data_IF_344320455835
#
_entry.id   IF_344320455835
#
_cell.length_a   1.000
_cell.length_b   1.000
_cell.length_c   1.000
_cell.angle_alpha   90.00
_cell.angle_beta   90.00
_cell.angle_gamma   90.00
#
_symmetry.space_group_name_H-M   'P 1'
#
loop_
_entity.id
_entity.type
_entity.pdbx_description
1 polymer ?
#
# COMPACT_ATOMS: atom_id res chain seq x y z
N UNK A 1 -16.83 -11.14 -24.98
CA UNK A 1 -17.44 -12.11 -23.54
C UNK A 1 -16.50 -12.29 -22.51
N UNK A 2 -17.04 -12.07 -21.21
CA UNK A 2 -16.78 -12.78 -20.32
C UNK A 2 -17.32 -14.17 -20.15
N UNK A 3 -16.03 -14.73 -19.12
CA UNK A 3 -16.40 -15.99 -19.06
C UNK A 3 -15.72 -16.25 -17.03
N UNK A 4 -16.62 -16.98 -16.92
CA UNK A 4 -16.34 -17.09 -15.13
C UNK A 4 -15.75 -18.21 -14.87
N UNK A 5 -14.74 -18.80 -13.45
CA UNK A 5 -14.33 -19.77 -13.56
C UNK A 5 -14.15 -19.56 -11.48
N UNK A 6 -14.00 -20.78 -10.61
CA UNK A 6 -13.97 -20.59 -9.51
C UNK A 6 -12.73 -21.16 -9.14
N UNK A 7 -12.17 -20.46 -7.88
CA UNK A 7 -11.15 -20.81 -7.28
C UNK A 7 -11.87 -21.39 -5.94
N UNK A 8 -11.30 -22.49 -5.18
CA UNK A 8 -11.46 -22.53 -3.77
C UNK A 8 -10.30 -23.50 -3.00
N UNK A 9 -10.12 -22.89 -2.17
CA UNK A 9 -8.72 -22.98 -1.17
C UNK A 9 -9.45 -22.56 0.34
N UNK A 10 -9.28 -23.88 0.89
CA UNK A 10 -10.07 -24.36 2.24
C UNK A 10 -10.92 -24.14 2.06
N UNK A 11 -11.70 -23.58 3.39
CA UNK A 11 -13.15 -23.28 3.28
C UNK A 11 -13.58 -21.91 3.02
N UNK A 12 -13.08 -21.18 1.75
CA UNK A 12 -12.99 -20.22 0.91
C UNK A 12 -13.77 -20.52 -0.34
N UNK A 13 -14.30 -19.80 -0.84
CA UNK A 13 -14.46 -19.93 -3.10
C UNK A 13 -14.62 -18.77 -3.60
N UNK A 14 -13.90 -18.44 -4.67
CA UNK A 14 -14.47 -17.24 -5.52
C UNK A 14 -14.54 -17.08 -6.52
N UNK A 15 -15.60 -16.63 -7.42
CA UNK A 15 -16.18 -16.89 -8.97
C UNK A 15 -15.49 -15.58 -8.86
N UNK A 16 -14.75 -15.57 -10.23
CA UNK A 16 -13.75 -15.06 -11.18
C UNK A 16 -14.33 -14.70 -12.53
N UNK A 17 -14.27 -13.42 -12.85
CA UNK A 17 -14.87 -13.06 -14.27
C UNK A 17 -13.87 -12.25 -14.78
N UNK A 18 -13.37 -13.16 -16.02
CA UNK A 18 -12.63 -12.35 -17.01
C UNK A 18 -13.09 -12.63 -18.52
N UNK A 19 -12.32 -11.92 -19.31
CA UNK A 19 -12.24 -12.13 -20.94
C UNK A 19 -11.91 -13.63 -21.32
N UNK A 20 -13.23 -14.03 -22.21
CA UNK A 20 -12.90 -15.98 -22.54
C UNK A 20 -11.38 -16.00 -23.17
N UNK A 21 -11.01 -14.87 -24.15
CA UNK A 21 -9.85 -15.01 -24.82
C UNK A 21 -8.62 -15.73 -23.38
N UNK A 22 -9.01 -15.21 -22.35
CA UNK A 22 -7.82 -15.09 -21.53
C UNK A 22 -7.91 -16.69 -20.16
N UNK A 23 -9.35 -17.18 -19.98
CA UNK A 23 -9.70 -18.14 -19.67
C UNK A 23 -9.19 -19.35 -19.14
N UNK A 24 -7.94 -20.23 -20.17
CA UNK A 24 -7.89 -21.32 -20.14
C UNK A 24 -6.24 -20.73 -19.40
N UNK A 25 -5.79 -20.05 -19.35
CA UNK A 25 -4.54 -19.84 -19.34
C UNK A 25 -4.67 -19.02 -17.81
N UNK A 26 -5.78 -18.34 -17.28
CA UNK A 26 -5.88 -18.00 -15.60
C UNK A 26 -6.27 -19.12 -15.41
N UNK A 27 -6.79 -20.25 -15.43
CA UNK A 27 -7.52 -21.66 -14.89
C UNK A 27 -6.11 -22.18 -14.79
N UNK A 28 -5.40 -22.26 -15.87
CA UNK A 28 -4.11 -22.73 -15.13
C UNK A 28 -3.63 -22.66 -13.96
N UNK A 29 -3.30 -20.96 -14.35
CA UNK A 29 -2.31 -20.34 -12.74
C UNK A 29 -3.32 -20.59 -11.92
N UNK A 30 -4.80 -20.60 -12.03
CA UNK A 30 -5.43 -20.73 -10.78
C UNK A 30 -5.65 -22.40 -10.31
N UNK A 31 -5.07 -23.61 -11.10
CA UNK A 31 -5.42 -25.11 -10.89
C UNK A 31 -3.84 -24.65 -9.84
N UNK A 32 -2.64 -24.56 -10.46
CA UNK A 32 -0.75 -24.03 -9.93
C UNK A 32 -1.47 -23.41 -8.37
N UNK A 33 -1.57 -22.16 -8.43
CA UNK A 33 -2.29 -21.73 -6.79
C UNK A 33 -2.95 -22.49 -6.21
N UNK A 34 -3.73 -23.33 -6.04
CA UNK A 34 -4.60 -23.90 -5.69
C UNK A 34 -3.87 -25.39 -4.68
N UNK A 35 -3.12 -25.76 -5.29
CA UNK A 35 -1.93 -26.78 -4.69
C UNK A 35 -1.00 -25.95 -3.53
N UNK A 36 -1.02 -24.70 -3.48
CA UNK A 36 -0.59 -24.06 -1.99
C UNK A 36 -1.19 -24.32 -0.65
N UNK A 37 -0.60 -24.58 0.16
CA UNK A 37 -1.46 -24.59 1.61
C UNK A 37 -1.42 -23.60 2.35
N UNK A 38 -2.57 -22.58 2.18
CA UNK A 38 -2.47 -21.43 2.44
C UNK A 38 -4.12 -21.64 3.16
N UNK A 39 -3.69 -21.14 4.63
CA UNK A 39 -4.43 -20.98 5.44
C UNK A 39 -5.41 -19.29 5.17
N UNK A 40 -7.12 -19.72 4.39
CA UNK A 40 -7.64 -18.22 4.02
C UNK A 40 -8.97 -18.26 4.70
N UNK A 41 -9.38 -17.43 5.25
CA UNK A 41 -10.33 -16.69 6.31
C UNK A 41 -11.67 -16.36 5.13
N UNK A 42 -11.77 -15.59 4.30
CA UNK A 42 -12.56 -15.29 3.74
C UNK A 42 -12.42 -15.32 1.66
N UNK A 43 -13.30 -14.93 1.09
CA UNK A 43 -13.34 -14.87 -0.38
C UNK A 43 -12.25 -13.56 -0.77
N UNK A 44 -12.57 -11.99 0.24
CA UNK A 44 -11.50 -11.27 -0.45
C UNK A 44 -10.32 -11.57 -0.36
N UNK A 45 -9.60 -12.00 1.04
CA UNK A 45 -8.58 -12.87 0.88
C UNK A 45 -7.98 -13.73 -0.16
N UNK A 46 -8.74 -15.23 -0.64
CA UNK A 46 -8.06 -15.51 -1.54
C UNK A 46 -8.31 -15.22 -2.64
N UNK A 47 -9.31 -13.75 -3.25
CA UNK A 47 -9.36 -13.28 -4.26
C UNK A 47 -7.65 -12.13 -4.33
N UNK A 48 -7.37 -11.83 -3.21
CA UNK A 48 -6.10 -10.75 -2.81
C UNK A 48 -5.08 -11.63 -3.18
N UNK A 49 -4.98 -13.05 -2.56
CA UNK A 49 -3.83 -13.75 -2.82
C UNK A 49 -3.91 -14.20 -4.15
N UNK A 50 -4.93 -14.56 -4.99
CA UNK A 50 -4.60 -14.73 -6.26
C UNK A 50 -4.65 -13.67 -7.29
N UNK A 51 -4.68 -12.80 -6.83
CA UNK A 51 -3.96 -11.47 -7.35
C UNK A 51 -2.44 -11.16 -7.47
N UNK A 52 -2.06 -11.57 -6.54
CA UNK A 52 -0.35 -11.30 -6.00
C UNK A 52 0.21 -12.70 -6.63
N UNK A 53 -0.60 -13.63 -6.34
CA UNK A 53 0.37 -14.94 -7.47
C UNK A 53 0.05 -14.90 -9.11
N UNK A 54 -0.61 -14.13 -10.00
CA UNK A 54 -0.92 -13.52 -11.11
C UNK A 54 0.39 -12.89 -11.39
N UNK A 55 0.34 -11.74 -10.43
CA UNK A 55 1.32 -10.83 -10.41
C UNK A 55 2.68 -11.46 -10.49
N UNK A 56 3.09 -12.45 -9.62
CA UNK A 56 4.50 -12.75 -9.76
C UNK A 56 4.88 -13.58 -11.21
N UNK A 57 3.25 -14.10 -11.62
CA UNK A 57 3.64 -15.45 -13.04
C UNK A 57 3.22 -14.32 -14.41
N UNK A 58 2.32 -13.69 -14.34
CA UNK A 58 1.99 -13.27 -15.56
C UNK A 58 0.98 -11.71 -15.41
N UNK A 59 1.43 -10.57 -15.35
CA UNK A 59 1.35 -9.10 -15.36
C UNK A 59 0.08 -8.79 -15.92
N UNK A 60 -0.01 -9.18 -17.12
CA UNK A 60 -1.21 -9.48 -17.72
C UNK A 60 -2.44 -9.83 -18.02
N UNK A 61 -2.32 -10.95 -17.22
CA UNK A 61 -3.39 -11.55 -16.55
C UNK A 61 -4.00 -11.16 -14.92
N UNK A 62 -2.63 -10.44 -14.47
CA UNK A 62 -2.96 -10.27 -13.39
C UNK A 62 -3.85 -8.81 -13.29
N UNK A 63 -3.48 -7.81 -14.30
CA UNK A 63 -4.21 -6.85 -14.76
C UNK A 63 -5.77 -7.17 -14.72
N UNK A 64 -5.88 -8.22 -15.66
CA UNK A 64 -7.35 -8.95 -16.11
C UNK A 64 -8.24 -9.43 -14.83
N UNK A 65 -7.25 -10.06 -13.89
CA UNK A 65 -7.87 -10.44 -12.63
C UNK A 65 -8.21 -9.26 -11.91
N UNK A 66 -7.56 -8.16 -11.42
CA UNK A 66 -7.63 -7.51 -10.89
C UNK A 66 -8.66 -6.16 -11.24
N UNK A 67 -9.01 -6.44 -12.30
CA UNK A 67 -9.83 -5.65 -12.74
C UNK A 67 -11.60 -6.34 -12.68
N UNK A 68 -11.68 -7.45 -12.57
CA UNK A 68 -12.41 -8.49 -12.28
C UNK A 68 -12.91 -8.79 -10.53
N UNK A 69 -11.49 -8.04 -10.08
CA UNK A 69 -11.54 -7.93 -8.20
C UNK A 69 -12.25 -6.80 -8.18
N UNK A 70 -11.82 -5.10 -9.03
CA UNK A 70 -12.72 -4.46 -8.90
C UNK A 70 -14.46 -4.30 -9.40
N UNK A 71 -14.38 -5.07 -9.85
CA UNK A 71 -15.50 -5.01 -10.41
C UNK A 71 -16.38 -5.52 -9.61
N UNK A 72 -15.93 -6.81 -8.74
CA UNK A 72 -16.80 -7.58 -7.72
C UNK A 72 -17.21 -6.53 -6.62
N UNK A 73 -15.86 -6.09 -6.59
CA UNK A 73 -16.44 -5.37 -5.08
C UNK A 73 -17.13 -3.58 -5.80
N UNK A 74 -17.07 -3.16 -6.46
CA UNK A 74 -17.72 -2.04 -7.07
C UNK A 74 -16.70 -0.58 -6.85
N UNK A 75 -15.25 -1.84 -7.01
CA UNK A 75 -14.08 0.12 -7.27
C UNK A 75 -14.10 0.27 -8.80
N UNK A 76 -14.12 1.32 -8.99
CA UNK A 76 -14.10 2.73 -8.04
C UNK A 76 -15.06 3.47 -7.46
N UNK A 77 -16.24 2.64 -7.76
CA UNK A 77 -17.54 3.52 -7.04
C UNK A 77 -17.41 3.77 -5.32
N UNK A 78 -16.56 2.89 -4.96
CA UNK A 78 -16.25 2.42 -3.36
C UNK A 78 -14.46 2.62 -3.42
N UNK A 79 -13.94 3.16 -2.30
CA UNK A 79 -12.56 2.38 -1.94
C UNK A 79 -12.26 0.93 -1.23
N UNK A 80 -11.32 0.50 -1.61
CA UNK A 80 -10.56 -0.39 -1.02
C UNK A 80 -10.78 -0.63 0.47
N UNK A 81 -10.19 0.66 1.18
CA UNK A 81 -10.16 1.06 2.33
C UNK A 81 -11.91 0.97 2.82
N UNK A 82 -13.17 1.26 2.43
CA UNK A 82 -14.22 1.05 3.05
C UNK A 82 -14.34 -0.48 2.75
N UNK A 83 -14.55 -1.37 1.78
CA UNK A 83 -14.72 -2.60 1.37
C UNK A 83 -13.76 -3.60 2.29
N UNK A 84 -12.86 -3.08 2.94
CA UNK A 84 -12.02 -3.75 3.86
C UNK A 84 -12.99 -3.57 5.28
N UNK A 85 -13.21 -2.63 5.44
CA UNK A 85 -14.53 -2.19 6.70
C UNK A 85 -15.56 -2.63 6.98
N UNK A 86 -15.87 -2.59 5.55
CA UNK A 86 -17.53 -3.75 4.93
C UNK A 86 -17.40 -5.00 5.27
N UNK A 87 -16.26 -5.61 4.78
CA UNK A 87 -15.75 -6.99 5.29
C UNK A 87 -15.54 -7.52 6.31
N UNK A 88 -15.18 -6.63 7.42
CA UNK A 88 -14.83 -6.60 9.36
C UNK A 88 -13.58 -7.68 9.02
N UNK A 89 -12.69 -7.39 7.96
CA UNK A 89 -11.69 -8.06 7.97
C UNK A 89 -10.48 -7.70 9.16
N UNK A 90 -9.98 -8.55 9.84
CA UNK A 90 -9.03 -8.53 10.71
C UNK A 90 -7.81 -7.59 9.85
N UNK A 91 -6.96 -7.14 11.14
CA UNK A 91 -5.04 -6.27 10.36
C UNK A 91 -4.38 -7.12 9.40
N UNK A 92 -4.80 -8.45 9.55
CA UNK A 92 -3.45 -9.33 9.15
C UNK A 92 -4.11 -9.20 7.66
N UNK A 93 -5.30 -9.71 7.36
CA UNK A 93 -6.25 -9.95 6.06
C UNK A 93 -6.54 -8.32 5.45
N UNK A 94 -6.93 -7.69 6.21
CA UNK A 94 -6.98 -6.02 5.57
C UNK A 94 -5.46 -5.73 4.98
N UNK A 95 -4.41 -5.76 5.86
CA UNK A 95 -3.70 -5.29 4.87
C UNK A 95 -3.16 -5.68 3.74
N UNK A 96 -3.11 -7.19 3.54
CA UNK A 96 -3.11 -8.66 2.68
C UNK A 96 -3.50 -7.35 1.52
N UNK A 97 -4.95 -7.93 1.76
CA UNK A 97 -6.36 -6.99 0.64
C UNK A 97 -5.59 -6.04 -0.26
N UNK A 98 -5.04 -4.78 0.93
CA UNK A 98 -5.09 -3.68 0.07
C UNK A 98 -3.09 -3.89 -0.50
N UNK A 99 -2.61 -4.48 0.00
CA UNK A 99 -1.22 -4.89 -0.52
C UNK A 99 -1.39 -5.40 -1.97
N UNK A 100 -2.01 -6.52 -2.04
CA UNK A 100 -2.86 -7.20 -3.27
C UNK A 100 -3.38 -5.89 -4.23
N UNK A 101 -4.13 -5.20 -3.52
CA UNK A 101 -5.20 -4.15 -4.27
C UNK A 101 -4.16 -3.05 -5.40
N UNK A 102 -3.16 -2.66 -4.41
CA UNK A 102 -2.10 -1.83 -5.06
C UNK A 102 -1.01 -2.69 -5.67
N UNK A 103 -0.81 -3.60 -5.89
CA UNK A 103 0.37 -4.54 -6.44
C UNK A 103 0.83 -3.51 -7.92
N UNK A 104 -0.33 -3.85 -8.71
CA UNK A 104 0.19 -3.53 -9.77
C UNK A 104 -0.44 -1.27 -10.15
N UNK A 105 -0.11 -1.18 -9.13
CA UNK A 105 -0.38 0.66 -9.37
C UNK A 105 0.82 1.64 -10.54
N UNK A 106 1.47 0.32 -10.55
CA UNK A 106 2.52 1.29 -11.54
C UNK A 106 2.15 1.13 -13.07
N UNK A 107 1.36 -0.08 -13.39
CA UNK A 107 1.25 -0.20 -15.12
C UNK A 107 -0.07 0.67 -15.73
N UNK A 108 -0.04 1.02 -16.38
CA UNK A 108 -0.69 1.84 -17.18
C UNK A 108 -2.55 1.43 -17.76
N UNK A 109 -2.04 -0.25 -17.99
CA UNK A 109 -3.08 -1.32 -18.04
C UNK A 109 -4.16 -1.16 -17.14
N UNK A 110 -3.62 -1.37 -15.53
CA UNK A 110 -4.07 -1.00 -14.18
C UNK A 110 -5.12 -0.24 -13.49
N UNK A 111 -4.98 1.95 -14.64
CA UNK A 111 -5.12 2.34 -13.96
C UNK A 111 -6.35 2.70 -13.73
N UNK A 112 -7.40 2.21 -14.54
CA UNK A 112 -8.78 2.26 -14.33
C UNK A 112 -9.03 1.57 -13.19
N UNK A 113 -8.25 1.14 -12.59
CA UNK A 113 -8.66 -0.02 -11.14
C UNK A 113 -8.97 0.86 -9.91
N UNK A 114 -7.80 1.68 -10.69
CA UNK A 114 -7.21 2.98 -9.47
C UNK A 114 -7.99 4.31 -9.50
N UNK A 115 -8.49 4.88 -10.87
CA UNK A 115 -8.90 6.03 -11.21
C UNK A 115 -9.74 5.84 -11.58
N UNK A 116 -11.06 6.18 -11.29
CA UNK A 116 -12.66 5.38 -11.69
C UNK A 116 -12.62 6.90 -12.77
N UNK A 117 -13.60 6.99 -13.95
CA UNK A 117 -14.38 7.52 -14.73
C UNK A 117 -14.70 8.68 -14.46
N UNK A 118 -15.58 8.46 -13.34
CA UNK A 118 -15.76 9.29 -12.36
C UNK A 118 -14.66 9.95 -11.19
N UNK A 119 -14.35 11.42 -11.42
CA UNK A 119 -13.21 11.92 -10.46
C UNK A 119 -13.86 11.08 -9.10
N UNK A 120 -12.75 10.80 -8.76
CA UNK A 120 -13.11 9.62 -7.30
C UNK A 120 -13.86 11.04 -6.15
N UNK A 121 -15.01 10.58 -6.11
CA UNK A 121 -15.76 12.07 -5.02
C UNK A 121 -14.86 12.58 -3.79
N UNK A 122 -14.24 12.69 -3.66
CA UNK A 122 -13.47 13.02 -3.02
C UNK A 122 -14.01 13.16 -1.22
N UNK A 123 -13.80 11.89 -0.35
CA UNK A 123 -14.86 11.50 0.68
C UNK A 123 -15.51 12.88 0.93
N UNK A 124 -16.33 12.46 1.46
CA UNK A 124 -17.91 13.58 2.08
C UNK A 124 -17.40 14.32 3.18
N UNK A 125 -15.89 14.35 3.73
CA UNK A 125 -15.28 14.82 5.08
C UNK A 125 -14.70 16.43 4.33
N UNK A 126 -13.82 16.13 3.05
CA UNK A 126 -13.48 16.91 2.21
C UNK A 126 -14.87 17.52 1.38
N UNK A 127 -15.81 17.31 0.87
CA UNK A 127 -16.94 18.09 0.11
C UNK A 127 -17.84 18.58 1.21
N UNK A 128 -17.55 18.37 2.21
CA UNK A 128 -18.83 19.00 2.75
C UNK A 128 -18.76 20.67 3.39
N UNK A 129 -19.18 21.52 2.76
CA UNK A 129 -19.07 23.12 3.03
C UNK A 129 -19.47 23.35 4.57
N UNK A 130 -19.50 22.32 5.49
CA UNK A 130 -20.36 22.67 7.01
C UNK A 130 -19.42 22.08 7.67
N UNK A 131 -18.32 21.50 7.25
CA UNK A 131 -17.37 20.63 7.87
C UNK A 131 -16.19 20.89 7.81
N UNK A 132 -14.86 21.98 8.42
CA UNK A 132 -13.39 22.22 8.47
C UNK A 132 -12.75 21.28 9.04
N UNK A 133 -12.07 20.71 7.74
CA UNK A 133 -10.36 20.25 8.36
C UNK A 133 -9.02 20.59 8.61
N UNK A 134 -8.63 20.35 9.89
CA UNK A 134 -7.54 20.05 10.43
C UNK A 134 -6.68 19.67 9.79
N UNK A 135 -5.35 19.57 9.16
CA UNK A 135 -4.01 18.35 9.84
C UNK A 135 -3.96 18.53 11.03
N UNK A 136 -3.06 17.49 11.62
CA UNK A 136 -2.32 17.05 12.35
C UNK A 136 -1.68 16.48 12.27
N UNK A 137 0.26 16.68 12.61
CA UNK A 137 1.29 15.86 12.95
C UNK A 137 1.93 15.58 14.19
N UNK A 138 1.50 14.42 14.08
CA UNK A 138 2.42 13.95 15.89
C UNK A 138 3.86 14.51 15.47
N UNK A 139 4.72 14.16 16.54
CA UNK A 139 5.89 14.56 17.21
C UNK A 139 6.54 13.16 17.58
N UNK A 140 7.60 12.80 18.01
CA UNK A 140 8.38 11.70 18.30
C UNK A 140 7.44 10.75 19.25
N UNK A 141 7.63 9.43 18.83
CA UNK A 141 6.61 8.74 19.83
C UNK A 141 7.89 8.63 20.89
N UNK A 142 8.74 8.95 21.34
CA UNK A 142 9.43 8.28 22.61
C UNK A 142 9.36 6.84 22.72
N UNK A 143 9.70 6.14 21.45
CA UNK A 143 9.65 4.72 20.91
C UNK A 143 10.20 4.71 19.71
N UNK A 144 10.60 3.27 19.10
CA UNK A 144 10.99 2.80 18.18
C UNK A 144 9.89 2.88 17.21
N UNK A 145 8.68 2.64 17.11
CA UNK A 145 7.30 2.43 16.65
C UNK A 145 7.24 3.08 15.34
N UNK A 146 7.92 4.09 14.91
CA UNK A 146 7.96 5.04 13.70
C UNK A 146 8.45 4.58 13.10
N UNK A 147 9.49 3.15 13.03
CA UNK A 147 10.14 2.91 12.24
C UNK A 147 9.23 1.65 11.37
N UNK A 148 9.12 0.66 12.50
CA UNK A 148 8.11 -0.13 12.15
C UNK A 148 6.99 0.08 11.26
N UNK A 149 6.36 1.38 11.58
CA UNK A 149 5.49 2.24 10.52
C UNK A 149 6.08 2.52 9.34
N UNK A 150 7.32 2.75 8.89
CA UNK A 150 7.75 3.44 7.65
C UNK A 150 7.89 1.82 7.08
N UNK A 151 8.20 0.42 7.57
CA UNK A 151 8.17 -0.96 7.18
C UNK A 151 7.10 -1.07 6.80
N UNK A 152 6.25 -1.10 7.40
CA UNK A 152 4.19 -1.66 7.29
C UNK A 152 3.77 -0.30 6.04
N UNK A 153 4.05 0.89 5.70
CA UNK A 153 3.90 1.46 4.54
C UNK A 153 4.56 1.02 3.50
N UNK A 154 5.65 0.69 3.35
CA UNK A 154 6.27 -0.04 2.44
C UNK A 154 5.83 -1.25 2.02
N UNK A 155 6.08 -1.84 2.72
CA UNK A 155 5.30 -2.97 2.52
C UNK A 155 3.80 -3.31 2.10
N UNK A 156 2.99 -2.26 2.41
CA UNK A 156 1.77 -2.52 1.55
C UNK A 156 1.39 -1.59 0.62
N UNK A 157 2.50 -0.38 0.25
CA UNK A 157 1.78 0.58 -0.33
C UNK A 157 3.22 0.66 -1.51
N UNK A 158 3.86 -0.32 -1.14
CA UNK A 158 5.57 -0.25 -1.90
C UNK A 158 5.44 0.14 -3.84
N UNK A 159 4.54 0.03 -3.99
CA UNK A 159 4.30 0.73 -5.83
C UNK A 159 4.35 2.34 -5.18
N UNK A 160 3.33 2.63 -4.55
CA UNK A 160 3.19 4.30 -4.38
C UNK A 160 4.22 5.08 -3.56
N UNK A 161 4.92 4.30 -2.18
CA UNK A 161 5.74 5.20 -2.18
C UNK A 161 7.82 4.72 -2.63
N UNK A 162 7.59 3.51 -3.05
CA UNK A 162 9.31 3.29 -3.03
C UNK A 162 9.97 4.04 -3.64
N UNK A 163 9.59 4.91 -5.19
CA UNK A 163 10.35 5.73 -5.71
C UNK A 163 10.79 7.14 -4.52
N UNK A 164 9.96 7.67 -3.66
CA UNK A 164 10.16 8.48 -2.76
C UNK A 164 10.95 8.26 -1.67
N UNK A 165 10.95 6.53 -1.47
CA UNK A 165 11.41 6.15 -0.23
C UNK A 165 12.74 6.02 -0.30
N UNK A 166 13.19 5.73 -1.80
CA UNK A 166 14.85 5.21 -2.42
C UNK A 166 15.50 6.82 -2.89
N UNK A 167 14.55 8.12 -2.79
CA UNK A 167 15.28 9.26 -2.78
C UNK A 167 15.71 9.90 -1.43
N UNK A 168 13.98 9.40 -0.24
CA UNK A 168 14.83 10.40 0.83
C UNK A 168 15.31 9.46 1.75
N UNK A 169 15.75 8.14 1.75
CA UNK A 169 16.76 7.24 2.01
C UNK A 169 18.26 8.10 1.18
N UNK A 170 18.44 7.77 0.00
CA UNK A 170 19.91 8.85 -0.04
C UNK A 170 19.91 9.85 0.15
N UNK A 171 19.19 11.14 0.22
CA UNK A 171 19.03 12.28 0.47
C UNK A 171 19.37 12.21 2.36
N UNK A 172 18.88 11.87 3.10
CA UNK A 172 19.28 11.46 4.31
C UNK A 172 20.21 11.05 4.72
N UNK A 173 20.84 10.19 3.95
CA UNK A 173 22.04 9.12 3.91
C UNK A 173 23.55 10.58 3.72
N UNK A 174 23.05 11.15 2.52
CA UNK A 174 24.15 12.31 2.12
C UNK A 174 24.11 13.67 3.40
N UNK A 175 22.72 13.65 4.24
CA UNK A 175 22.92 14.48 4.59
C UNK A 175 23.53 14.74 6.06
N UNK A 176 23.52 13.31 6.53
CA UNK A 176 23.81 12.57 7.74
C UNK A 176 25.33 12.78 7.48
N UNK A 177 25.77 12.20 6.81
CA UNK A 177 27.42 12.31 6.40
C UNK A 177 28.46 13.32 6.23
N UNK A 178 27.45 14.72 6.76
CA UNK A 178 28.12 15.95 7.27
C UNK A 178 28.59 15.98 7.99
N UNK A 179 30.46 16.24 8.29
CA UNK A 179 31.08 15.80 9.42
C UNK A 179 30.18 17.32 10.48
N UNK A 180 29.98 17.87 10.58
CA UNK A 180 28.96 18.62 11.56
C UNK A 180 28.13 17.46 12.44
N UNK A 181 27.77 16.29 11.93
CA UNK A 181 26.62 15.83 12.98
C UNK A 181 27.28 14.25 13.02
N UNK A 182 28.89 14.09 13.16
CA UNK A 182 29.36 12.83 12.91
C UNK A 182 29.16 12.22 14.70
N UNK A 183 28.97 13.50 15.24
CA UNK A 183 28.62 13.22 16.69
C UNK A 183 27.54 12.24 17.32
N UNK A 184 26.69 12.78 16.21
CA UNK A 184 25.18 12.40 16.26
C UNK A 184 24.78 11.40 16.00
N UNK A 185 25.45 10.49 14.29
CA UNK A 185 25.64 9.69 13.69
C UNK A 185 26.71 8.61 13.74
N UNK A 186 26.72 8.27 15.16
CA UNK A 186 27.96 7.53 15.45
C UNK A 186 27.65 5.95 14.74
N UNK A 187 26.81 5.63 14.62
CA UNK A 187 26.12 3.98 14.20
C UNK A 187 25.80 4.05 12.60
N UNK A 188 25.91 5.45 11.73
CA UNK A 188 25.68 5.79 11.11
C UNK A 188 24.24 6.10 10.54
N UNK A 189 23.41 6.26 9.25
CA UNK A 189 21.83 6.60 9.11
C UNK A 189 21.97 6.19 7.53
N UNK A 190 21.79 4.73 7.54
CA UNK A 190 21.62 3.97 6.51
C UNK A 190 20.16 3.40 6.51
N UNK A 191 19.33 4.18 6.20
CA UNK A 191 17.63 3.64 6.50
C UNK A 191 17.61 2.33 5.48
N UNK A 192 18.11 2.54 4.31
CA UNK A 192 17.90 1.14 3.24
C UNK A 192 18.56 0.18 3.72
N UNK A 193 19.72 0.22 4.34
CA UNK A 193 20.21 -1.07 5.01
C UNK A 193 19.55 -1.76 5.94
N UNK A 194 19.26 -0.81 6.78
CA UNK A 194 18.16 -0.97 7.93
C UNK A 194 16.96 -2.04 7.68
N UNK A 195 16.50 -1.67 6.55
CA UNK A 195 15.56 -2.04 6.20
C UNK A 195 15.21 -3.53 5.57
N UNK A 196 16.17 -3.20 4.06
CA UNK A 196 16.70 -4.41 3.66
C UNK A 196 17.52 -5.68 3.97
N UNK A 197 18.07 -4.91 5.57
CA UNK A 197 18.91 -6.45 6.13
C UNK A 197 18.95 -6.11 7.77
N UNK A 198 17.37 -6.43 8.73
CA UNK A 198 17.45 -5.99 9.77
C UNK A 198 18.70 -5.96 11.05
N UNK A 199 19.50 -7.35 10.56
CA UNK A 199 20.53 -7.58 11.34
C UNK A 199 21.48 -6.03 11.27
N UNK A 200 21.56 -5.37 10.24
CA UNK A 200 21.72 -3.77 10.18
C UNK A 200 21.52 -2.86 10.86
N UNK A 201 20.22 -2.96 11.23
CA UNK A 201 19.71 -1.74 11.91
C UNK A 201 20.44 -1.59 13.82
N UNK A 202 20.60 -0.59 13.76
CA UNK A 202 20.49 -0.14 15.06
C UNK A 202 20.22 -0.53 16.58
N UNK A 203 20.29 -0.63 17.88
CA UNK A 203 19.99 -0.72 18.98
C UNK A 203 18.66 0.33 18.88
N UNK A 204 17.43 0.10 19.72
CA UNK A 204 16.33 0.87 20.16
C UNK A 204 16.72 2.44 20.36
N UNK A 205 17.93 1.86 22.09
CA UNK A 205 18.22 3.06 21.82
C UNK A 205 19.08 4.19 21.07
N UNK A 206 19.68 4.00 20.09
CA UNK A 206 20.27 4.54 18.79
C UNK A 206 18.78 4.84 18.28
N UNK A 207 18.02 4.27 17.93
CA UNK A 207 17.08 4.51 17.07
C UNK A 207 15.66 5.68 17.67
N UNK A 208 15.48 5.58 19.06
CA UNK A 208 15.22 6.72 19.73
C UNK A 208 15.68 7.58 20.10
N UNK A 209 16.79 8.10 19.65
CA UNK A 209 17.69 9.25 20.10
C UNK A 209 17.34 9.94 18.53
N UNK A 210 17.09 11.21 19.53
CA UNK A 210 16.61 12.64 18.64
C UNK A 210 17.04 12.66 17.38
N UNK A 211 18.20 12.62 17.04
CA UNK A 211 18.63 12.72 15.56
C UNK A 211 18.11 11.43 14.64
N UNK A 212 17.80 10.49 14.57
CA UNK A 212 17.31 9.45 14.29
C UNK A 212 16.07 9.38 14.73
N UNK A 213 15.03 9.68 15.46
CA UNK A 213 14.07 9.69 15.17
C UNK A 213 13.22 10.94 14.54
N UNK A 214 13.39 11.72 14.76
CA UNK A 214 13.08 13.32 14.04
C UNK A 214 13.10 13.59 12.67
N UNK A 215 13.78 13.06 11.75
CA UNK A 215 13.90 12.86 10.83
C UNK A 215 12.80 11.18 10.04
N UNK A 216 13.10 10.56 10.43
CA UNK A 216 12.28 9.06 10.66
C UNK A 216 10.75 9.65 10.86
N UNK A 217 10.46 9.96 11.97
CA UNK A 217 8.94 10.63 12.42
C UNK A 217 8.38 11.57 11.18
N UNK A 218 9.12 12.16 10.22
CA UNK A 218 8.71 13.32 9.13
C UNK A 218 9.14 12.51 8.56
N UNK A 219 9.66 11.60 7.90
CA UNK A 219 9.52 10.05 6.96
C UNK A 219 8.06 9.35 6.90
N UNK A 220 7.89 8.95 7.53
CA UNK A 220 6.34 8.09 8.14
C UNK A 220 5.54 9.06 7.62
N UNK A 221 5.43 10.33 8.18
CA UNK A 221 4.26 11.10 7.99
C UNK A 221 4.07 11.23 6.49
N UNK A 222 5.20 12.04 5.91
CA UNK A 222 4.86 12.28 4.67
C UNK A 222 4.88 11.05 4.07
N UNK A 223 5.33 9.65 4.39
CA UNK A 223 4.92 8.52 3.27
C UNK A 223 3.14 8.45 3.41
N UNK A 224 2.52 8.67 4.35
CA UNK A 224 1.15 8.79 4.60
C UNK A 224 0.51 9.23 3.76
N UNK A 225 0.83 10.78 3.66
CA UNK A 225 0.72 11.60 3.28
C UNK A 225 0.29 11.55 1.59
N UNK A 226 1.38 11.08 1.17
CA UNK A 226 1.88 10.63 -0.22
C UNK A 226 1.10 8.95 -0.66
N UNK A 227 0.38 8.42 0.12
CA UNK A 227 -0.41 7.72 0.00
C UNK A 227 -1.99 8.14 -0.31
N UNK A 228 -2.20 9.07 0.91
CA UNK A 228 -3.37 9.83 1.04
C UNK A 228 -3.56 10.71 -0.67
N UNK A 229 -2.56 11.09 -0.76
CA UNK A 229 -3.09 12.21 -1.99
C UNK A 229 -3.21 11.37 -3.62
N UNK A 230 -2.04 10.33 -3.74
CA UNK A 230 -1.94 9.64 -4.72
C UNK A 230 -3.00 8.51 -4.84
N UNK A 231 -3.53 8.24 -3.89
CA UNK A 231 -5.20 6.84 -3.84
C UNK A 231 -6.58 7.90 -3.91
N UNK A 232 -6.48 9.56 -3.46
CA UNK A 232 -7.70 10.48 -3.97
C UNK A 232 -7.51 10.85 -5.59
N UNK A 233 -6.35 10.20 -6.23
CA UNK A 233 -6.18 11.43 -7.46
C UNK A 233 -6.19 12.52 -7.91
N UNK A 234 -5.46 13.07 -6.43
CA UNK A 234 -4.88 14.72 -6.52
C UNK A 234 -4.06 15.19 -6.31
N UNK A 235 -3.07 16.42 -6.48
CA UNK A 235 -1.76 17.18 -6.35
C UNK A 235 -1.76 17.09 -4.65
N UNK A 236 -0.77 17.58 -4.86
CA UNK A 236 -0.11 17.82 -3.11
C UNK A 236 -0.87 18.85 -2.81
N UNK A 237 -0.69 19.99 -3.92
CA UNK A 237 -1.12 21.22 -4.03
C UNK A 237 -2.64 21.22 -3.70
N UNK A 238 -3.13 20.61 -4.21
CA UNK A 238 -4.82 20.54 -4.27
C UNK A 238 -5.35 19.70 -2.87
N UNK A 239 -4.35 18.58 -2.17
CA UNK A 239 -4.73 17.86 -1.17
C UNK A 239 -4.60 19.20 -0.38
N UNK A 240 -3.67 19.68 -0.18
CA UNK A 240 -3.34 21.08 1.03
C UNK A 240 -4.45 21.79 1.42
N UNK A 241 -4.92 22.42 -0.01
CA UNK A 241 -6.42 22.77 -0.26
C UNK A 241 -7.53 22.40 0.89
N UNK A 242 -7.60 21.34 1.04
CA UNK A 242 -8.72 20.48 1.74
C UNK A 242 -8.50 20.91 3.02
N UNK A 243 -7.57 21.26 3.33
CA UNK A 243 -7.29 21.77 4.98
C UNK A 243 -8.19 23.40 5.15
N UNK A 244 -8.07 23.23 5.81
CA UNK A 244 -8.03 24.95 6.62
C UNK A 244 -6.87 25.40 7.69
N UNK A 245 -6.46 24.80 8.19
CA UNK A 245 -5.20 24.96 8.65
C UNK A 245 -4.39 23.37 8.79
N UNK A 246 -2.90 23.78 9.22
CA UNK A 246 -2.44 22.67 9.83
C UNK A 246 -1.24 22.62 11.01
#
# INVERSE_FOLDING_TARGET
MTSKFLIELSDSSVEICVPSEILLPVQDLANSFVQTNMDVTSPIELYALFVMYCTEHNQDMAVSVLKAFCQTYKIPETNIHVVIQQQKLDDMAARLVIKAYYTLWNMDAARDCYIGSTSACLPNLFASKSTHVMAMFGGQPGTDAYFDEIKWVLDVYKPIVASYSECMFAFLKVAASDSRFSLCYRRGFDIKSWIEYPQHAPDAEYLVSAPISMPLTGLAQLMHIMVLYKTLNISPGEFSQLFKGM
#
